data_IF_112103940384
#
_entry.id   IF_112103940384
#
_cell.length_a   1.000
_cell.length_b   1.000
_cell.length_c   1.000
_cell.angle_alpha   90.00
_cell.angle_beta   90.00
_cell.angle_gamma   90.00
#
_symmetry.space_group_name_H-M   'P 1'
#
loop_
_entity.id
_entity.type
_entity.pdbx_description
1 polymer ?
#
# COMPACT_ATOMS: atom_id res chain seq x y z
N UNK A 1 3.20 44.86 -19.45
CA UNK A 1 3.96 43.75 -18.97
C UNK A 1 3.57 42.90 -18.04
N UNK A 2 2.36 42.30 -17.75
CA UNK A 2 2.20 41.57 -16.35
C UNK A 2 2.09 39.76 -16.96
N UNK A 3 3.58 39.49 -16.64
CA UNK A 3 3.56 38.22 -16.49
C UNK A 3 3.08 37.47 -15.15
N UNK A 4 2.05 36.90 -15.32
CA UNK A 4 1.15 36.26 -13.80
C UNK A 4 1.86 35.17 -13.70
N UNK A 5 2.46 35.14 -12.26
CA UNK A 5 3.77 33.98 -12.05
C UNK A 5 2.71 32.84 -11.73
N UNK A 6 2.55 31.98 -12.93
CA UNK A 6 2.12 30.62 -12.82
C UNK A 6 3.14 30.03 -12.32
N UNK A 7 2.98 29.51 -10.77
CA UNK A 7 3.90 28.92 -10.64
C UNK A 7 3.13 27.15 -10.51
N UNK A 8 3.88 26.72 -11.97
CA UNK A 8 3.36 26.00 -12.34
C UNK A 8 3.26 24.08 -11.60
N UNK A 9 2.23 23.59 -11.47
CA UNK A 9 2.12 23.08 -10.28
C UNK A 9 2.28 21.16 -11.51
N UNK A 10 4.16 21.86 -11.93
CA UNK A 10 4.65 20.78 -12.84
C UNK A 10 4.83 19.45 -12.37
N UNK A 11 4.81 19.08 -11.18
CA UNK A 11 5.04 17.82 -10.69
C UNK A 11 3.33 16.67 -10.82
N UNK A 12 2.26 17.29 -10.26
CA UNK A 12 1.33 16.80 -10.52
C UNK A 12 0.54 16.79 -12.36
N UNK A 13 0.90 17.14 -12.99
CA UNK A 13 0.49 17.48 -14.53
C UNK A 13 0.88 16.30 -15.09
N UNK A 14 1.99 15.80 -14.89
CA UNK A 14 3.31 14.80 -15.55
C UNK A 14 3.38 13.58 -14.76
N UNK A 15 2.81 12.44 -15.80
CA UNK A 15 2.90 11.06 -15.65
C UNK A 15 4.20 11.08 -14.76
N UNK A 16 4.27 10.01 -13.91
CA UNK A 16 5.66 9.91 -13.19
C UNK A 16 5.80 8.67 -14.56
N UNK A 17 7.42 8.49 -14.56
CA UNK A 17 8.46 8.10 -15.24
C UNK A 17 8.40 6.06 -14.80
N UNK A 18 8.32 4.54 -15.44
CA UNK A 18 7.87 3.65 -15.28
C UNK A 18 8.58 3.00 -13.87
N UNK A 19 9.94 3.55 -14.07
CA UNK A 19 10.75 3.13 -12.93
C UNK A 19 10.56 3.63 -11.49
N UNK A 20 9.83 4.66 -11.46
CA UNK A 20 10.03 5.68 -9.88
C UNK A 20 8.18 5.02 -10.05
N UNK A 21 7.38 4.86 -10.99
CA UNK A 21 6.09 4.06 -10.33
C UNK A 21 6.21 2.58 -10.10
N UNK A 22 7.00 1.91 -10.78
CA UNK A 22 7.24 0.67 -10.03
C UNK A 22 8.17 0.56 -8.51
N UNK A 23 9.25 1.45 -8.30
CA UNK A 23 9.86 1.87 -6.85
C UNK A 23 8.65 2.30 -5.46
N UNK A 24 7.59 3.25 -6.35
CA UNK A 24 7.13 3.51 -5.42
C UNK A 24 5.93 1.63 -5.15
N UNK A 25 5.75 0.77 -6.01
CA UNK A 25 4.87 -0.22 -5.43
C UNK A 25 5.76 -0.62 -4.59
N UNK A 26 7.19 -1.12 -4.61
CA UNK A 26 7.95 -2.08 -4.27
C UNK A 26 8.10 -1.46 -2.81
N UNK A 27 8.22 0.06 -2.57
CA UNK A 27 8.30 0.53 -1.51
C UNK A 27 7.09 0.42 -0.34
N UNK A 28 5.92 0.66 -1.12
CA UNK A 28 4.69 0.50 -0.59
C UNK A 28 4.11 -1.36 0.18
N UNK A 29 4.59 -2.18 -1.33
CA UNK A 29 4.49 -3.51 -0.52
C UNK A 29 5.25 -4.00 0.81
N UNK A 30 6.55 -3.63 0.53
CA UNK A 30 7.54 -3.86 1.58
C UNK A 30 7.12 -3.24 2.85
N UNK A 31 6.23 -1.89 3.17
CA UNK A 31 5.99 -1.49 3.92
C UNK A 31 4.82 -2.23 5.03
N UNK A 32 3.82 -3.03 3.59
CA UNK A 32 2.91 -3.46 4.34
C UNK A 32 3.14 -4.87 4.80
N UNK A 33 4.64 -5.52 4.62
CA UNK A 33 5.25 -6.88 4.62
C UNK A 33 5.46 -6.40 5.89
N UNK A 34 6.21 -5.43 6.05
CA UNK A 34 6.56 -4.98 7.70
C UNK A 34 5.79 -5.06 8.99
N UNK A 35 4.43 -4.54 8.51
CA UNK A 35 3.67 -4.66 9.68
C UNK A 35 3.09 -5.67 9.84
N UNK A 36 2.99 -6.65 8.89
CA UNK A 36 2.57 -7.94 9.21
C UNK A 36 3.78 -8.60 9.82
N UNK A 37 5.05 -8.65 9.74
CA UNK A 37 5.92 -8.99 10.17
C UNK A 37 5.94 -8.33 11.49
N UNK A 38 5.92 -7.44 11.71
CA UNK A 38 6.03 -6.68 13.50
C UNK A 38 4.86 -7.50 14.04
N UNK A 39 4.08 -7.66 13.88
CA UNK A 39 2.86 -8.63 14.31
C UNK A 39 3.25 -10.36 14.64
N UNK A 40 4.12 -10.64 14.32
CA UNK A 40 4.65 -12.28 14.38
C UNK A 40 5.60 -11.96 15.52
N UNK A 41 6.24 -10.97 15.86
CA UNK A 41 6.94 -10.72 17.23
C UNK A 41 6.19 -10.43 18.31
N UNK A 42 4.72 -10.39 18.18
CA UNK A 42 3.95 -9.55 19.31
C UNK A 42 2.98 -10.68 19.77
N UNK A 43 2.54 -10.53 21.09
CA UNK A 43 1.80 -11.44 21.51
C UNK A 43 0.63 -11.78 21.27
N UNK A 44 -0.13 -13.06 20.49
CA UNK A 44 -0.98 -13.48 19.97
C UNK A 44 -2.43 -12.96 21.30
N UNK A 45 -3.69 -12.93 20.36
CA UNK A 45 -5.05 -12.36 20.92
C UNK A 45 -5.70 -13.41 19.91
N UNK A 46 -6.99 -14.16 20.23
CA UNK A 46 -7.83 -14.46 19.73
C UNK A 46 -8.78 -13.59 20.01
N UNK A 47 -9.13 -13.49 18.37
CA UNK A 47 -10.65 -12.16 18.05
C UNK A 47 -11.10 -13.31 17.11
N UNK A 48 -12.65 -13.85 17.13
CA UNK A 48 -13.24 -14.92 16.70
C UNK A 48 -12.34 -16.00 15.66
N UNK A 49 -12.30 -15.92 14.37
CA UNK A 49 -11.98 -17.14 13.76
C UNK A 49 -10.59 -16.46 13.19
N UNK A 50 -9.79 -15.46 13.88
CA UNK A 50 -8.50 -15.28 13.64
C UNK A 50 -7.55 -14.93 14.93
N UNK A 51 -5.97 -15.22 15.10
CA UNK A 51 -5.31 -14.43 15.70
C UNK A 51 -4.62 -13.63 15.76
N UNK A 52 -4.46 -12.59 16.23
CA UNK A 52 -3.85 -10.94 15.86
C UNK A 52 -2.28 -10.88 16.80
N UNK A 53 -1.38 -10.47 16.31
CA UNK A 53 -0.46 -10.21 17.06
C UNK A 53 -0.18 -8.72 17.32
N UNK A 54 -0.28 -8.14 18.66
CA UNK A 54 0.30 -6.57 18.81
C UNK A 54 1.45 -5.86 18.01
N UNK A 55 1.26 -4.96 17.22
CA UNK A 55 2.16 -4.16 16.83
C UNK A 55 2.73 -3.64 17.47
N UNK A 56 3.83 -4.51 18.22
CA UNK A 56 4.91 -3.66 19.58
C UNK A 56 5.68 -2.39 18.80
N UNK A 57 6.08 -2.59 17.77
CA UNK A 57 6.60 -1.58 17.62
C UNK A 57 5.91 -0.03 17.19
N UNK A 58 6.58 1.16 18.00
CA UNK A 58 6.02 2.32 17.78
C UNK A 58 5.77 3.37 17.40
N UNK A 59 5.67 2.65 15.93
CA UNK A 59 6.08 3.22 13.92
C UNK A 59 4.30 2.97 13.86
N UNK A 60 3.75 1.74 14.35
CA UNK A 60 3.04 1.13 14.32
C UNK A 60 1.54 0.74 15.31
N UNK A 61 2.03 1.09 16.58
CA UNK A 61 1.33 0.20 17.89
C UNK A 61 0.07 1.10 18.18
N UNK A 62 0.03 2.35 17.62
CA UNK A 62 -1.26 2.89 17.79
C UNK A 62 -1.83 3.40 16.91
N UNK A 63 -3.11 3.74 16.34
CA UNK A 63 -4.09 3.90 15.23
C UNK A 63 -3.22 5.29 14.59
N UNK A 64 -3.23 6.20 15.08
CA UNK A 64 -2.35 7.20 14.77
C UNK A 64 -0.92 7.14 13.75
N UNK A 65 -0.31 6.54 14.75
CA UNK A 65 1.01 6.21 14.30
C UNK A 65 0.71 5.58 12.88
N UNK A 66 0.31 4.06 12.85
CA UNK A 66 0.20 3.31 11.70
C UNK A 66 -0.46 4.36 10.84
N UNK A 67 -1.34 5.16 10.71
CA UNK A 67 -2.07 5.73 9.40
C UNK A 67 -1.00 6.52 9.60
N UNK A 68 -0.06 7.84 9.95
CA UNK A 68 0.79 8.42 10.07
C UNK A 68 1.96 7.61 8.74
N UNK A 69 2.40 6.55 9.21
CA UNK A 69 3.27 6.04 8.62
C UNK A 69 3.05 5.21 7.10
N UNK A 70 1.52 4.85 6.98
CA UNK A 70 1.04 4.65 5.66
C UNK A 70 0.64 5.30 4.87
N UNK A 71 0.75 6.80 5.05
CA UNK A 71 0.36 7.90 4.10
C UNK A 71 1.47 7.86 3.86
N UNK A 72 2.62 8.00 3.74
CA UNK A 72 3.99 7.88 3.01
C UNK A 72 3.87 7.15 1.90
N UNK A 73 2.74 6.17 1.89
CA UNK A 73 3.09 5.33 0.78
C UNK A 73 1.62 5.21 -0.11
N UNK A 74 0.68 5.83 0.80
CA UNK A 74 -0.99 5.03 0.58
C UNK A 74 -2.11 6.07 0.94
N UNK A 75 -2.75 6.85 -0.06
CA UNK A 75 -3.76 7.46 0.41
C UNK A 75 -4.73 7.12 1.33
N UNK A 76 -5.29 8.72 1.77
CA UNK A 76 -5.94 8.41 2.62
C UNK A 76 -7.23 7.25 2.40
N UNK A 77 -7.96 6.89 1.00
CA UNK A 77 -8.99 6.46 0.65
C UNK A 77 -8.59 5.26 0.88
N UNK A 78 -7.31 4.95 0.87
CA UNK A 78 -6.80 3.26 0.96
C UNK A 78 -6.58 3.47 2.57
N UNK A 79 -5.70 3.69 3.35
CA UNK A 79 -5.75 3.40 4.15
C UNK A 79 -6.94 3.44 4.98
N UNK A 80 -8.06 4.15 4.88
CA UNK A 80 -9.59 4.09 5.34
C UNK A 80 -10.08 2.58 5.19
N UNK A 81 -9.91 2.21 4.06
CA UNK A 81 -9.99 0.88 3.51
C UNK A 81 -9.44 -0.24 4.39
N UNK A 82 -7.63 -0.18 4.64
CA UNK A 82 -7.19 -1.16 5.01
C UNK A 82 -7.80 -1.20 6.95
N UNK A 83 -7.65 -0.07 7.66
CA UNK A 83 -8.14 0.09 8.66
C UNK A 83 -9.14 -0.70 8.75
N UNK A 84 -10.22 -1.14 8.07
CA UNK A 84 -11.44 -1.45 8.35
C UNK A 84 -11.39 -2.78 7.86
N UNK A 85 -10.38 -3.51 7.12
CA UNK A 85 -9.94 -4.62 6.69
C UNK A 85 -10.52 -5.83 8.18
N UNK A 86 -10.30 -7.03 7.56
CA UNK A 86 -10.22 -8.33 8.96
C UNK A 86 -8.90 -8.23 9.28
N UNK A 87 -7.67 -7.93 8.36
CA UNK A 87 -6.46 -7.92 8.86
C UNK A 87 -5.93 -6.99 10.29
N UNK A 88 -6.54 -6.17 10.36
CA UNK A 88 -6.11 -4.97 11.66
C UNK A 88 -7.35 -4.69 12.30
N UNK A 89 -6.42 -4.62 13.60
CA UNK A 89 -8.25 -4.73 14.55
C UNK A 89 -6.92 -3.94 16.05
N UNK A 90 -8.09 -2.69 16.29
CA UNK A 90 -7.69 -2.33 17.52
C UNK A 90 -8.26 -3.06 19.06
N UNK A 91 -7.46 -2.77 19.64
CA UNK A 91 -7.39 -3.62 21.14
C UNK A 91 -7.55 -3.07 22.05
N UNK A 92 -7.91 -2.53 23.39
CA UNK A 92 -6.92 -1.98 24.30
C UNK A 92 -6.23 -0.82 23.79
N UNK A 93 -6.70 0.11 22.61
CA UNK A 93 -5.89 1.30 22.41
C UNK A 93 -3.99 1.18 21.71
N UNK A 94 -4.81 -0.18 21.23
CA UNK A 94 -3.24 -0.86 20.40
C UNK A 94 -3.17 -1.78 19.18
N UNK A 95 -2.39 -1.23 18.40
CA UNK A 95 -3.30 -1.77 17.11
C UNK A 95 -2.51 -3.34 16.82
N UNK A 96 -3.59 -4.20 16.49
CA UNK A 96 -2.77 -5.70 15.69
C UNK A 96 -3.11 -6.25 14.36
N UNK A 97 -2.63 -7.24 13.98
CA UNK A 97 -2.19 -7.23 12.63
C UNK A 97 -2.82 -8.75 13.04
N UNK A 98 -3.16 -9.35 11.60
CA UNK A 98 -3.80 -10.79 11.89
C UNK A 98 -2.35 -12.10 11.56
N UNK A 99 -2.42 -12.80 12.41
CA UNK A 99 -1.14 -13.96 12.38
C UNK A 99 -1.51 -14.91 12.11
N UNK A 100 -1.35 -15.02 10.75
CA UNK A 100 -1.35 -16.61 9.97
C UNK A 100 -0.35 -16.30 8.67
N UNK A 101 -0.76 -18.05 8.11
CA UNK A 101 0.68 -17.73 6.88
C UNK A 101 0.32 -16.14 5.84
N UNK A 102 1.10 -15.99 5.37
CA UNK A 102 1.25 -14.83 4.96
C UNK A 102 0.33 -15.56 3.32
N UNK A 103 0.27 -16.54 3.02
CA UNK A 103 -0.56 -17.47 1.68
C UNK A 103 0.88 -16.64 0.33
N UNK A 104 0.41 -17.13 -0.93
CA UNK A 104 1.17 -17.07 -1.95
C UNK A 104 1.10 -15.47 -2.26
N UNK A 105 0.82 -14.78 -1.15
CA UNK A 105 0.86 -13.28 -1.73
C UNK A 105 2.38 -12.53 -1.29
N UNK A 106 3.00 -12.92 -0.63
CA UNK A 106 4.39 -12.63 -0.16
C UNK A 106 4.71 -12.80 -1.08
N UNK A 107 5.30 -14.01 -1.89
CA UNK A 107 5.74 -14.63 -3.16
C UNK A 107 5.27 -13.49 -4.62
N UNK A 108 4.40 -13.03 -4.00
CA UNK A 108 4.06 -12.45 -5.25
C UNK A 108 5.18 -10.90 -5.44
N UNK A 109 5.58 -10.40 -6.92
CA UNK A 109 6.44 -9.69 -6.99
C UNK A 109 5.96 -8.57 -7.87
N UNK A 110 5.54 -7.42 -8.13
CA UNK A 110 5.22 -6.98 -9.62
C UNK A 110 6.86 -6.41 -10.07
N UNK A 111 6.81 -6.61 -11.29
CA UNK A 111 7.94 -6.85 -11.98
C UNK A 111 8.16 -5.52 -13.11
N UNK A 112 7.28 -5.18 -13.21
CA UNK A 112 7.33 -4.67 -14.59
C UNK A 112 6.21 -3.67 -14.77
N UNK A 113 6.26 -1.99 -15.01
CA UNK A 113 5.00 -1.19 -15.43
C UNK A 113 4.78 -1.76 -16.87
N UNK A 114 3.24 -2.10 -17.69
CA UNK A 114 3.07 -2.34 -18.96
C UNK A 114 2.60 -1.47 -19.86
N UNK A 115 2.18 -0.62 -18.75
CA UNK A 115 0.91 0.51 -19.37
C UNK A 115 1.05 1.72 -18.43
N UNK A 116 0.89 2.74 -18.80
CA UNK A 116 0.23 3.88 -17.21
C UNK A 116 -0.24 5.06 -18.28
N UNK A 117 -1.58 5.61 -17.70
CA UNK A 117 -2.27 6.52 -18.22
C UNK A 117 -2.68 7.68 -17.16
N UNK A 118 -2.31 8.81 -17.35
CA UNK A 118 -2.35 9.94 -16.34
C UNK A 118 -3.61 10.43 -16.91
N UNK A 119 -4.90 10.71 -16.35
CA UNK A 119 -6.41 10.95 -16.46
C UNK A 119 -7.25 11.23 -14.97
N UNK A 120 -7.60 12.96 -14.96
CA UNK A 120 -8.43 13.20 -14.05
C UNK A 120 -7.70 13.10 -12.69
N UNK A 121 -6.44 13.64 -13.21
CA UNK A 121 -5.50 13.91 -11.72
C UNK A 121 -4.96 12.55 -11.06
N UNK A 122 -5.17 11.44 -11.53
CA UNK A 122 -4.98 9.66 -11.19
C UNK A 122 -4.40 9.23 -12.59
N UNK A 123 -3.05 8.55 -11.81
CA UNK A 123 -2.33 7.79 -12.62
C UNK A 123 -2.58 6.07 -12.44
N UNK A 124 -3.25 5.52 -13.88
CA UNK A 124 -3.51 4.54 -13.92
C UNK A 124 -2.75 3.46 -14.67
N UNK A 125 -1.89 2.73 -13.83
CA UNK A 125 -0.57 1.84 -14.39
C UNK A 125 -1.45 0.11 -14.37
N UNK A 126 -0.86 -0.24 -15.60
CA UNK A 126 -1.19 -1.64 -15.67
C UNK A 126 0.30 -2.45 -15.01
N UNK A 127 0.47 -2.99 -14.19
CA UNK A 127 1.78 -3.67 -13.63
C UNK A 127 1.73 -5.21 -13.78
N UNK A 128 2.64 -5.80 -14.67
CA UNK A 128 3.22 -7.31 -14.00
C UNK A 128 3.41 -7.67 -12.99
N UNK A 129 3.01 -8.87 -12.75
CA UNK A 129 2.96 -9.20 -11.39
C UNK A 129 3.31 -11.14 -11.42
N UNK A 130 4.74 -11.37 -10.51
CA UNK A 130 4.56 -12.57 -10.50
C UNK A 130 4.57 -13.34 -9.54
N UNK A 131 4.31 -14.84 -9.20
CA UNK A 131 3.89 -15.46 -8.04
C UNK A 131 4.90 -16.53 -7.97
N UNK A 132 5.74 -16.44 -7.10
CA UNK A 132 6.92 -17.84 -7.08
C UNK A 132 6.44 -19.06 -6.57
N UNK A 133 5.58 -19.02 -5.88
CA UNK A 133 5.06 -20.36 -5.78
C UNK A 133 4.01 -21.24 -6.48
N UNK A 134 3.24 -20.37 -7.75
CA UNK A 134 2.23 -20.70 -9.10
C UNK A 134 2.62 -21.10 -9.55
N UNK A 135 4.41 -20.00 -9.44
CA UNK A 135 4.80 -19.79 -11.01
C UNK A 135 3.86 -19.22 -12.22
N UNK A 136 3.48 -18.24 -12.13
CA UNK A 136 2.12 -17.57 -12.61
C UNK A 136 2.65 -15.98 -12.67
N UNK A 137 2.30 -15.91 -13.89
CA UNK A 137 2.52 -14.04 -14.60
C UNK A 137 1.04 -13.68 -14.25
N UNK A 138 0.85 -12.16 -14.11
CA UNK A 138 -0.71 -11.84 -13.81
C UNK A 138 -0.22 -10.64 -14.19
N UNK A 139 -1.18 -9.96 -14.90
CA UNK A 139 -1.30 -8.15 -15.23
C UNK A 139 -2.00 -7.34 -14.21
N UNK A 140 -2.16 -6.71 -13.33
CA UNK A 140 -3.29 -6.16 -12.26
C UNK A 140 -3.01 -4.46 -12.53
N UNK A 141 -4.11 -3.81 -11.89
CA UNK A 141 -3.85 -2.61 -12.21
C UNK A 141 -3.80 -1.55 -10.87
N UNK A 142 -2.85 -0.86 -10.83
CA UNK A 142 -2.82 0.12 -9.76
C UNK A 142 -2.41 1.37 -9.98
N UNK A 143 -3.41 2.21 -8.95
CA UNK A 143 -3.82 3.73 -9.36
C UNK A 143 -2.83 4.28 -8.07
N UNK A 144 -2.52 5.70 -8.77
CA UNK A 144 -1.98 6.37 -8.00
C UNK A 144 -2.82 8.27 -7.77
N UNK A 145 -2.66 8.46 -7.40
CA UNK A 145 -2.95 9.80 -7.05
C UNK A 145 -1.91 10.77 -6.29
N UNK A 146 -2.63 12.21 -6.75
CA UNK A 146 -1.77 13.47 -5.80
C UNK A 146 -2.27 13.67 -4.35
N UNK A 147 -1.18 13.22 -3.63
CA UNK A 147 -1.72 13.58 -1.96
C UNK A 147 -0.38 14.07 -1.27
N UNK A 148 -0.82 15.38 -0.44
CA UNK A 148 0.16 15.35 0.29
C UNK A 148 1.62 15.64 -0.11
N UNK A 149 1.44 16.23 -1.43
CA UNK A 149 2.77 16.84 -2.44
C UNK A 149 3.35 15.74 -2.68
N UNK A 150 2.79 14.57 -2.89
CA UNK A 150 3.36 13.20 -3.36
C UNK A 150 2.30 12.17 -4.41
N UNK A 151 2.94 11.69 -5.15
CA UNK A 151 1.65 10.56 -5.75
C UNK A 151 1.65 9.37 -5.17
N UNK A 152 1.35 8.76 -4.20
CA UNK A 152 0.86 7.35 -3.30
C UNK A 152 -0.22 6.84 -4.02
N UNK A 153 -0.01 5.19 -3.67
CA UNK A 153 -0.97 4.46 -3.93
C UNK A 153 -2.78 4.53 -3.87
N UNK A 154 -3.32 4.61 -4.69
CA UNK A 154 -4.78 4.58 -4.03
C UNK A 154 -5.48 3.67 -4.33
N UNK A 155 -4.96 2.71 -5.17
CA UNK A 155 -5.43 1.27 -5.18
C UNK A 155 -4.31 0.24 -5.41
N UNK A 156 -4.07 -0.47 -4.90
CA UNK A 156 -3.59 -2.03 -5.21
C UNK A 156 -3.60 -2.67 -4.94
N UNK A 157 -4.22 -4.17 -5.88
CA UNK A 157 -4.78 -5.11 -5.67
C UNK A 157 -4.34 -5.58 -4.92
N UNK A 158 -4.97 -6.43 -3.69
CA UNK A 158 -4.48 -7.65 -2.96
C UNK A 158 -4.25 -8.85 -3.81
N UNK A 159 -3.23 -9.43 -3.94
CA UNK A 159 -3.07 -10.19 -4.72
C UNK A 159 -3.72 -11.75 -4.90
N UNK A 160 -4.55 -11.89 -5.70
CA UNK A 160 -5.90 -13.40 -5.48
C UNK A 160 -6.90 -13.09 -4.99
N UNK A 161 -8.00 -11.57 -5.28
CA UNK A 161 -9.38 -11.82 -5.04
C UNK A 161 -9.71 -11.70 -6.99
N UNK A 162 -9.79 -12.54 -7.56
CA UNK A 162 -10.73 -13.06 -8.95
C UNK A 162 -11.81 -13.32 -8.09
#
# INVERSE_FOLDING_TARGET
MNLDTKKSNEVKDKKLADNVMLQKVWNAQKELTNVQMAALTGNPKRVGDFSYGELVNPIYNKKDNLETTLSTYFSKSFIAQYMKSKYIKELNGKMHYAIGDPGSKAATKFTKIISAELKDGKIKAQVETYNDYDNVTEKVEVEFIYENNQWVINNMPRFGLS
#
